data_IF_567905175321
#
_entry.id   IF_567905175321
#
_cell.length_a   1.000
_cell.length_b   1.000
_cell.length_c   1.000
_cell.angle_alpha   90.00
_cell.angle_beta   90.00
_cell.angle_gamma   90.00
#
_symmetry.space_group_name_H-M   'P 1'
#
loop_
_entity.id
_entity.type
_entity.pdbx_description
1 polymer ?
#
# COMPACT_ATOMS: atom_id res chain seq x y z
N UNK A 1 -24.55 -71.02 3.54
CA UNK A 1 -25.54 -69.75 2.94
C UNK A 1 -24.96 -68.63 3.11
N UNK A 2 -25.54 -67.65 2.21
CA UNK A 2 -25.37 -67.98 0.62
C UNK A 2 -24.47 -66.92 0.02
N UNK A 3 -23.63 -67.25 -0.95
CA UNK A 3 -24.36 -67.14 -2.65
C UNK A 3 -23.61 -65.56 -2.78
N UNK A 4 -23.07 -65.60 -3.92
CA UNK A 4 -22.61 -66.16 -5.65
C UNK A 4 -21.87 -65.50 -6.06
N UNK A 5 -20.59 -65.72 -6.66
CA UNK A 5 -20.49 -66.55 -8.42
C UNK A 5 -21.28 -65.43 -9.81
N UNK A 6 -20.31 -65.38 -10.11
CA UNK A 6 -19.91 -65.29 -11.79
C UNK A 6 -19.26 -64.38 -12.17
N UNK A 7 -18.30 -64.65 -13.09
CA UNK A 7 -17.77 -65.37 -14.37
C UNK A 7 -16.59 -64.23 -15.12
N UNK A 8 -15.86 -65.08 -15.51
CA UNK A 8 -14.97 -65.76 -16.82
C UNK A 8 -15.41 -65.15 -17.89
N UNK A 9 -15.46 -64.68 -19.36
CA UNK A 9 -13.80 -65.11 -20.02
C UNK A 9 -13.19 -63.86 -21.01
N UNK A 10 -12.42 -64.13 -21.79
CA UNK A 10 -11.02 -64.52 -22.29
C UNK A 10 -10.42 -64.30 -22.94
N UNK A 11 -8.92 -65.00 -23.02
CA UNK A 11 -7.87 -64.62 -23.99
C UNK A 11 -8.41 -64.96 -25.39
N UNK A 12 -7.23 -63.90 -26.61
CA UNK A 12 -7.04 -64.45 -27.71
C UNK A 12 -5.69 -63.69 -27.80
N UNK A 13 -4.02 -64.68 -27.44
CA UNK A 13 -3.12 -64.37 -28.35
C UNK A 13 -3.24 -64.32 -29.88
N UNK A 14 -1.87 -64.25 -29.97
CA UNK A 14 -1.06 -64.39 -31.39
C UNK A 14 -1.17 -63.37 -32.52
N UNK A 15 0.04 -63.04 -33.27
CA UNK A 15 0.90 -63.24 -34.47
C UNK A 15 1.45 -62.14 -34.54
N UNK A 16 2.75 -62.13 -35.30
CA UNK A 16 4.21 -61.35 -35.74
C UNK A 16 3.55 -61.11 -37.27
N UNK A 17 4.50 -59.49 -37.73
CA UNK A 17 4.57 -59.45 -38.93
C UNK A 17 5.42 -58.19 -39.18
N UNK A 18 6.07 -58.07 -39.74
CA UNK A 18 7.11 -57.38 -40.30
C UNK A 18 6.89 -56.70 -41.42
N UNK A 19 7.32 -55.36 -42.03
CA UNK A 19 8.04 -54.81 -42.96
C UNK A 19 7.07 -53.70 -43.82
N UNK A 20 7.00 -52.75 -43.45
CA UNK A 20 7.71 -51.77 -44.40
C UNK A 20 7.35 -51.71 -45.85
N UNK A 21 6.60 -50.11 -46.43
CA UNK A 21 6.63 -49.27 -47.68
C UNK A 21 6.35 -47.99 -47.32
N UNK A 22 6.92 -47.10 -47.78
CA UNK A 22 6.92 -46.18 -48.48
C UNK A 22 6.03 -45.58 -49.09
N UNK A 23 5.33 -44.41 -48.63
CA UNK A 23 5.97 -43.13 -49.52
C UNK A 23 4.46 -41.96 -49.16
N UNK A 24 5.56 -40.76 -49.00
CA UNK A 24 5.29 -39.06 -49.12
C UNK A 24 4.33 -38.55 -48.55
N UNK A 25 3.91 -37.35 -47.54
CA UNK A 25 3.79 -36.40 -47.68
C UNK A 25 4.59 -34.89 -46.77
N UNK A 26 4.67 -34.32 -47.40
CA UNK A 26 6.53 -33.07 -47.17
C UNK A 26 4.96 -31.99 -46.75
N UNK A 27 5.30 -31.10 -45.83
CA UNK A 27 5.35 -29.84 -45.27
C UNK A 27 3.97 -29.13 -45.76
N UNK A 28 3.48 -28.39 -43.96
CA UNK A 28 2.77 -27.48 -44.18
C UNK A 28 2.80 -26.87 -42.58
N UNK A 29 3.37 -25.98 -41.64
CA UNK A 29 3.48 -25.16 -40.81
C UNK A 29 2.82 -24.39 -41.08
N UNK A 30 1.68 -24.15 -40.32
CA UNK A 30 0.88 -23.18 -40.11
C UNK A 30 0.35 -22.94 -38.62
N UNK A 31 1.65 -22.28 -37.81
CA UNK A 31 1.22 -20.97 -36.80
C UNK A 31 0.14 -20.35 -37.12
N UNK A 32 -1.55 -20.69 -36.38
CA UNK A 32 -2.21 -19.61 -35.38
C UNK A 32 -1.88 -19.16 -34.40
N UNK A 33 -0.73 -18.11 -34.09
CA UNK A 33 -0.58 -17.69 -33.43
C UNK A 33 -1.84 -16.28 -33.14
N UNK A 34 -2.57 -16.71 -32.12
CA UNK A 34 -3.43 -15.99 -31.87
C UNK A 34 -2.93 -14.55 -30.81
N UNK A 35 -2.12 -13.34 -31.13
CA UNK A 35 -1.73 -12.32 -30.26
C UNK A 35 -2.69 -12.13 -29.04
N UNK A 36 -2.67 -12.92 -28.22
CA UNK A 36 -3.26 -11.97 -27.11
C UNK A 36 -1.82 -11.28 -26.18
N UNK A 37 -1.92 -10.04 -26.11
CA UNK A 37 -0.58 -9.44 -24.97
C UNK A 37 -1.09 -10.07 -23.83
N UNK A 38 -0.48 -11.39 -23.53
CA UNK A 38 -0.43 -11.65 -21.94
C UNK A 38 0.00 -10.47 -21.28
N UNK A 39 -0.90 -9.98 -20.09
CA UNK A 39 -0.70 -9.44 -19.28
C UNK A 39 0.69 -10.04 -18.43
N UNK A 40 1.63 -9.56 -18.02
CA UNK A 40 2.78 -9.98 -17.37
C UNK A 40 1.57 -10.74 -15.88
N UNK A 41 1.73 -12.35 -15.91
CA UNK A 41 1.36 -12.46 -14.87
C UNK A 41 1.54 -12.09 -13.51
N UNK A 42 1.49 -12.06 -12.13
CA UNK A 42 1.89 -11.67 -11.21
C UNK A 42 1.62 -12.98 -10.60
N UNK A 43 3.23 -13.10 -10.02
CA UNK A 43 3.12 -15.05 -9.52
C UNK A 43 2.47 -15.57 -9.20
N UNK A 44 1.38 -16.40 -9.25
CA UNK A 44 0.40 -16.74 -8.51
C UNK A 44 0.65 -17.14 -7.23
N UNK A 45 -0.53 -17.08 -6.69
CA UNK A 45 -1.03 -17.29 -4.84
C UNK A 45 -0.12 -18.57 -4.10
N UNK A 46 0.93 -18.54 -3.46
CA UNK A 46 1.84 -19.43 -3.07
C UNK A 46 0.77 -20.66 -2.21
N UNK A 47 0.75 -21.63 -2.92
CA UNK A 47 -0.11 -22.95 -2.71
C UNK A 47 0.77 -23.53 -1.74
N UNK A 48 0.51 -23.37 -0.50
CA UNK A 48 1.00 -24.21 0.73
C UNK A 48 0.46 -25.83 0.70
N UNK A 49 1.34 -26.66 1.14
CA UNK A 49 1.18 -28.24 1.00
C UNK A 49 1.35 -28.40 -0.25
N UNK A 50 1.46 -28.11 -1.26
CA UNK A 50 1.55 -28.74 -2.61
C UNK A 50 3.01 -29.15 -2.40
N UNK A 51 2.54 -30.84 -3.12
CA UNK A 51 4.11 -31.39 -3.45
C UNK A 51 4.79 -31.16 -4.59
N UNK A 52 6.00 -31.14 -4.11
CA UNK A 52 7.46 -30.35 -5.03
C UNK A 52 7.49 -31.08 -6.57
N UNK A 53 6.92 -31.92 -6.69
CA UNK A 53 6.43 -32.68 -8.04
C UNK A 53 5.47 -32.60 -8.77
N UNK A 54 4.98 -31.35 -8.16
CA UNK A 54 3.74 -31.07 -9.19
C UNK A 54 3.76 -29.49 -9.32
N UNK A 55 4.28 -29.50 -10.65
CA UNK A 55 5.25 -28.52 -11.95
C UNK A 55 4.29 -26.73 -10.94
N UNK A 56 2.92 -27.13 -10.80
CA UNK A 56 1.83 -25.55 -9.98
C UNK A 56 2.84 -25.36 -9.05
N UNK A 57 3.60 -26.20 -8.20
CA UNK A 57 4.10 -25.95 -6.86
C UNK A 57 5.11 -24.98 -6.90
N UNK A 58 6.10 -25.33 -8.42
CA UNK A 58 7.31 -24.36 -8.87
C UNK A 58 6.81 -23.22 -9.12
N UNK A 59 6.07 -23.10 -9.82
CA UNK A 59 5.32 -21.79 -10.44
C UNK A 59 5.54 -20.73 -8.99
N UNK A 60 4.11 -21.28 -7.94
CA UNK A 60 3.97 -20.51 -6.91
C UNK A 60 4.53 -21.04 -5.75
N UNK A 61 6.08 -20.30 -5.44
CA UNK A 61 6.93 -20.79 -3.98
C UNK A 61 6.78 -19.51 -3.32
N UNK A 62 6.10 -18.33 -3.96
CA UNK A 62 6.20 -17.06 -3.40
C UNK A 62 7.14 -15.95 -3.32
N UNK A 63 9.05 -16.85 -3.41
CA UNK A 63 9.74 -16.45 -3.73
C UNK A 63 10.19 -15.87 -4.95
N UNK A 64 11.01 -15.04 -5.05
CA UNK A 64 11.32 -14.21 -3.88
C UNK A 64 10.43 -13.08 -3.56
N UNK A 65 9.47 -12.99 -4.62
CA UNK A 65 8.71 -11.74 -4.50
C UNK A 65 7.59 -11.27 -3.47
N UNK A 66 7.40 -12.52 -2.08
CA UNK A 66 6.68 -12.04 -1.31
C UNK A 66 7.70 -11.83 -0.14
N UNK A 67 8.75 -12.94 -0.79
CA UNK A 67 9.59 -12.68 0.95
C UNK A 67 11.19 -13.25 0.54
N UNK A 68 12.02 -13.06 1.36
CA UNK A 68 13.59 -13.06 0.71
C UNK A 68 14.08 -13.46 2.47
N UNK A 69 15.50 -13.75 2.95
CA UNK A 69 15.87 -14.48 3.89
C UNK A 69 15.85 -12.96 4.74
N UNK A 70 16.06 -11.78 4.24
CA UNK A 70 15.81 -10.81 5.92
C UNK A 70 14.53 -9.44 5.45
N UNK A 71 13.81 -9.87 4.25
CA UNK A 71 12.60 -9.10 4.40
C UNK A 71 11.67 -9.98 3.61
N UNK A 72 10.32 -8.76 4.28
CA UNK A 72 8.62 -9.68 3.71
C UNK A 72 8.20 -8.46 3.51
N UNK A 73 7.60 -9.16 2.20
CA UNK A 73 6.87 -7.80 1.30
C UNK A 73 5.30 -8.24 1.31
N UNK A 74 4.34 -6.84 1.97
CA UNK A 74 2.98 -6.82 1.60
C UNK A 74 2.67 -5.98 0.02
N UNK A 75 2.58 -6.95 -0.55
CA UNK A 75 2.65 -6.95 -2.16
C UNK A 75 1.39 -6.42 -2.61
N UNK A 76 0.81 -5.59 -2.25
CA UNK A 76 -0.83 -4.91 -2.98
C UNK A 76 -0.34 -4.13 -4.05
N UNK A 77 -1.55 -3.89 -5.33
CA UNK A 77 -1.51 -2.87 -5.86
C UNK A 77 -1.71 -1.36 -5.47
N UNK A 78 -2.44 -1.51 -5.05
CA UNK A 78 -3.14 -0.08 -4.15
C UNK A 78 -2.74 -0.24 -2.21
N UNK A 79 -3.02 0.89 -1.62
CA UNK A 79 -2.77 1.41 -0.41
C UNK A 79 -4.39 0.55 0.15
N UNK A 80 -5.58 0.23 -0.69
CA UNK A 80 -6.66 -0.12 -0.07
C UNK A 80 -5.63 -2.14 0.46
N UNK A 81 -5.28 -2.75 -0.64
CA UNK A 81 -5.09 -4.02 -0.44
C UNK A 81 -3.50 -4.49 0.40
N UNK A 82 -3.39 -2.87 0.24
CA UNK A 82 -1.76 -3.08 1.17
C UNK A 82 -2.09 -3.00 2.90
N UNK A 83 -3.22 -1.66 3.16
CA UNK A 83 -3.51 -1.96 4.54
C UNK A 83 -4.57 -2.52 4.96
N UNK A 84 -5.07 -3.64 4.15
CA UNK A 84 -5.73 -5.11 4.35
C UNK A 84 -4.88 -5.94 4.70
N UNK A 85 -3.95 -6.32 4.15
CA UNK A 85 -2.93 -7.19 4.20
C UNK A 85 -1.95 -7.45 5.44
N UNK A 86 -1.86 -5.53 5.59
CA UNK A 86 -0.74 -5.30 6.99
C UNK A 86 -1.78 -5.77 8.12
N UNK A 87 -2.93 -5.32 8.07
CA UNK A 87 -3.66 -5.24 9.05
C UNK A 87 -4.36 -7.01 9.35
N UNK A 88 -4.09 -7.45 8.49
CA UNK A 88 -3.62 -9.32 8.96
C UNK A 88 -2.53 -10.03 9.73
N UNK A 89 -1.88 -9.35 8.56
CA UNK A 89 -0.20 -9.59 9.61
C UNK A 89 -0.20 -9.36 10.67
N UNK A 90 -0.48 -8.17 11.21
CA UNK A 90 -0.64 -7.80 12.85
C UNK A 90 -1.13 -8.50 13.16
N UNK A 91 -3.02 -8.73 13.00
CA UNK A 91 -4.08 -9.03 13.70
C UNK A 91 -4.59 -10.20 12.88
N UNK A 92 -4.00 -11.46 13.20
CA UNK A 92 -4.29 -12.66 12.67
C UNK A 92 -5.66 -13.29 12.72
N UNK A 93 -6.64 -13.25 13.63
CA UNK A 93 -7.26 -13.61 13.97
C UNK A 93 -8.39 -14.85 14.23
N UNK A 94 -6.96 -15.95 14.08
CA UNK A 94 -7.27 -17.11 14.52
C UNK A 94 -7.71 -17.70 15.70
N UNK A 95 -7.37 -16.46 16.88
CA UNK A 95 -8.47 -16.27 18.41
C UNK A 95 -8.61 -15.10 18.59
N UNK A 96 -9.66 -14.88 19.75
CA UNK A 96 -9.93 -14.18 20.47
C UNK A 96 -9.16 -12.78 21.06
N UNK A 97 -8.28 -13.29 21.43
CA UNK A 97 -6.82 -12.39 21.62
C UNK A 97 -5.98 -11.95 20.48
N UNK A 98 -6.17 -12.12 19.57
CA UNK A 98 -5.49 -12.09 18.41
C UNK A 98 -6.43 -11.13 17.65
N UNK A 99 -7.68 -10.67 17.64
CA UNK A 99 -8.09 -9.88 16.86
C UNK A 99 -7.99 -8.09 17.41
N UNK A 100 -8.16 -7.39 16.83
CA UNK A 100 -8.62 -6.01 17.55
C UNK A 100 -9.73 -5.87 18.15
N UNK A 101 -9.78 -4.75 19.00
CA UNK A 101 -11.08 -4.22 19.79
C UNK A 101 -11.76 -3.46 18.96
N UNK A 102 -10.61 -2.16 18.24
CA UNK A 102 -11.54 -1.19 17.17
C UNK A 102 -10.91 -1.41 15.46
N UNK A 103 -11.57 -1.00 14.84
CA UNK A 103 -10.55 -0.77 13.38
C UNK A 103 -11.25 0.51 12.69
N UNK A 104 -9.87 1.06 12.14
CA UNK A 104 -10.16 2.65 12.12
C UNK A 104 -10.25 2.30 10.18
N UNK A 105 -11.60 3.24 9.32
CA UNK A 105 -11.71 3.24 8.55
C UNK A 105 -11.54 4.74 7.87
N UNK A 106 -10.91 4.65 6.81
CA UNK A 106 -10.49 6.09 6.30
C UNK A 106 -11.01 6.43 5.04
N UNK A 107 -11.22 7.34 4.05
CA UNK A 107 -11.07 7.55 3.04
C UNK A 107 -10.19 7.75 2.21
N UNK A 108 -10.02 6.99 0.69
CA UNK A 108 -8.76 7.08 0.50
C UNK A 108 -8.33 8.34 -0.14
N UNK A 109 -8.93 9.20 -0.46
CA UNK A 109 -9.23 10.47 -1.07
C UNK A 109 -8.79 11.91 -0.04
N UNK A 110 -8.44 11.21 1.05
CA UNK A 110 -8.16 12.06 2.63
C UNK A 110 -6.74 11.54 3.04
N UNK A 111 -5.48 11.57 2.37
CA UNK A 111 -4.37 11.11 2.68
C UNK A 111 -3.48 12.01 3.84
N UNK A 112 -4.13 12.91 4.28
CA UNK A 112 -3.69 13.83 5.50
C UNK A 112 -4.64 13.02 6.85
N UNK A 113 -5.69 12.70 6.64
CA UNK A 113 -6.71 12.15 7.59
C UNK A 113 -6.01 10.81 7.72
N UNK A 114 -5.82 9.98 6.77
CA UNK A 114 -5.03 8.62 6.85
C UNK A 114 -3.48 9.08 7.47
N UNK A 115 -2.64 9.58 7.44
CA UNK A 115 -1.71 9.78 8.28
C UNK A 115 -1.68 10.10 9.47
N UNK A 116 -2.66 11.12 9.65
CA UNK A 116 -2.88 11.32 11.35
C UNK A 116 -3.49 10.10 12.10
N UNK A 117 -4.29 9.55 11.24
CA UNK A 117 -5.25 8.10 11.97
C UNK A 117 -4.25 7.12 12.02
N UNK A 118 -3.24 7.02 11.99
CA UNK A 118 -1.96 5.93 12.28
C UNK A 118 -1.73 6.14 13.56
N UNK A 119 -2.10 7.34 14.28
CA UNK A 119 -1.93 7.58 15.60
C UNK A 119 -3.26 6.54 16.46
N UNK A 120 -3.99 5.94 16.01
CA UNK A 120 -4.99 5.04 16.79
C UNK A 120 -4.56 3.56 16.56
N UNK A 121 -3.68 3.42 16.20
CA UNK A 121 -2.90 1.75 16.36
C UNK A 121 -1.85 2.20 17.54
N UNK A 122 -1.61 3.29 18.31
CA UNK A 122 -1.23 3.31 19.39
C UNK A 122 -1.89 2.71 20.81
N UNK A 123 -1.01 2.57 21.69
CA UNK A 123 -2.31 2.12 22.93
C UNK A 123 -2.59 3.50 23.55
N UNK A 124 -4.18 3.46 24.03
CA UNK A 124 -4.56 1.49 24.54
C UNK A 124 -5.70 1.70 23.52
N UNK A 125 -5.87 2.21 21.96
CA UNK A 125 -6.91 1.88 20.99
C UNK A 125 -6.50 0.65 20.00
N UNK A 126 -5.02 0.69 19.42
CA UNK A 126 -4.55 -0.14 19.23
C UNK A 126 -4.96 -0.39 17.61
N UNK A 127 -5.85 0.22 16.89
CA UNK A 127 -6.79 0.27 15.56
C UNK A 127 -5.95 -0.02 14.79
N UNK A 128 -5.93 -0.85 13.65
CA UNK A 128 -5.10 -1.17 12.44
C UNK A 128 -6.43 -0.08 11.69
N UNK A 129 -5.61 0.58 10.89
CA UNK A 129 -6.76 1.46 9.34
C UNK A 129 -6.46 0.41 8.20
N UNK A 130 -7.79 0.51 7.66
CA UNK A 130 -8.19 -0.05 6.47
C UNK A 130 -8.84 1.01 5.84
N UNK A 131 -8.71 1.10 4.27
CA UNK A 131 -9.44 2.22 3.38
C UNK A 131 -10.47 1.74 2.82
N UNK A 132 -11.85 3.03 2.47
CA UNK A 132 -12.70 3.12 1.92
C UNK A 132 -12.72 4.08 0.90
N UNK A 133 -13.29 3.79 -0.45
CA UNK A 133 -13.32 4.47 -1.21
C UNK A 133 -14.86 5.70 -1.33
N UNK A 134 -14.61 6.39 -1.21
CA UNK A 134 -16.08 7.57 -0.91
C UNK A 134 -16.55 6.78 -0.39
N UNK A 135 -18.00 6.81 -0.37
CA UNK A 135 -19.09 5.97 0.33
C UNK A 135 -19.19 4.50 0.47
N UNK A 136 -18.10 3.88 -0.30
CA UNK A 136 -18.24 2.37 -0.28
C UNK A 136 -16.72 2.03 0.24
N UNK A 137 -17.67 0.65 0.57
CA UNK A 137 -16.42 -0.42 1.54
C UNK A 137 -16.11 -1.56 -0.18
N UNK A 138 -14.45 -1.47 -0.31
CA UNK A 138 -13.86 -2.52 -1.42
C UNK A 138 -13.92 -3.25 -0.77
N UNK A 139 -13.65 -4.71 -1.37
CA UNK A 139 -13.92 -5.92 -1.54
C UNK A 139 -12.46 -6.40 -0.47
N UNK A 140 -10.99 -5.64 -0.55
CA UNK A 140 -10.31 -6.21 0.32
C UNK A 140 -10.62 -5.61 1.52
N UNK A 141 -11.28 -4.24 1.75
CA UNK A 141 -11.86 -3.99 3.05
C UNK A 141 -12.53 -4.59 3.79
N UNK A 142 -13.74 -4.98 3.28
CA UNK A 142 -14.89 -5.22 4.06
C UNK A 142 -14.67 -7.19 3.88
N UNK A 143 -13.61 -7.76 3.19
CA UNK A 143 -12.80 -9.15 3.80
C UNK A 143 -12.40 -8.80 4.98
N UNK A 144 -11.54 -7.78 5.05
CA UNK A 144 -10.36 -7.73 5.76
C UNK A 144 -11.27 -7.29 7.03
N UNK A 145 -11.93 -6.64 7.06
CA UNK A 145 -12.80 -6.49 8.42
C UNK A 145 -14.02 -6.89 9.02
N UNK A 146 -13.99 -7.78 8.27
CA UNK A 146 -14.84 -9.26 8.20
C UNK A 146 -14.10 -10.78 9.26
N UNK A 147 -12.49 -10.55 8.40
CA UNK A 147 -11.68 -11.42 9.19
C UNK A 147 -11.26 -11.10 10.44
N UNK A 148 -11.00 -9.64 10.57
CA UNK A 148 -10.57 -9.18 11.67
C UNK A 148 -11.36 -8.88 12.67
N UNK A 149 -13.21 -8.79 12.52
CA UNK A 149 -14.12 -8.79 13.52
C UNK A 149 -14.01 -8.58 14.65
N UNK A 150 -13.59 -6.59 15.13
CA UNK A 150 -13.52 -6.13 16.31
C UNK A 150 -14.91 -6.78 17.17
N UNK A 151 -13.97 -6.42 18.51
CA UNK A 151 -14.74 -6.85 19.60
C UNK A 151 -15.57 -5.38 20.58
N UNK A 152 -15.02 -4.31 19.64
CA UNK A 152 -15.69 -3.10 20.69
C UNK A 152 -14.42 -2.71 21.12
N UNK A 153 -13.94 -1.31 21.31
CA UNK A 153 -13.19 -1.01 22.12
C UNK A 153 -13.60 0.12 23.49
N UNK A 154 -13.45 -0.17 24.84
CA UNK A 154 -13.71 0.89 25.69
C UNK A 154 -13.03 2.03 26.13
N UNK A 155 -11.84 2.09 24.42
CA UNK A 155 -10.99 3.39 24.91
C UNK A 155 -12.15 4.29 23.98
N UNK A 156 -12.43 3.90 22.33
CA UNK A 156 -13.19 4.18 21.81
C UNK A 156 -14.48 3.83 22.11
N UNK A 157 -15.14 4.45 23.32
CA UNK A 157 -16.59 3.82 23.74
C UNK A 157 -17.45 3.05 23.54
N UNK A 158 -16.46 2.03 23.63
CA UNK A 158 -17.25 0.54 22.78
C UNK A 158 -17.30 0.65 21.67
N UNK A 159 -16.65 1.55 20.29
CA UNK A 159 -16.87 1.26 18.88
C UNK A 159 -16.17 0.20 18.89
N UNK A 160 -16.63 -0.32 17.42
CA UNK A 160 -15.72 -1.48 16.74
C UNK A 160 -15.02 -1.04 15.66
N UNK A 161 -15.70 0.19 14.86
CA UNK A 161 -15.05 1.30 14.13
C UNK A 161 -14.97 2.77 14.03
N UNK A 162 -13.75 3.15 14.09
CA UNK A 162 -13.66 4.27 13.81
C UNK A 162 -13.52 4.99 12.29
N UNK A 163 -14.47 5.98 12.20
CA UNK A 163 -15.03 6.61 10.72
C UNK A 163 -13.97 7.70 10.88
N UNK A 164 -12.80 8.07 9.95
CA UNK A 164 -11.74 9.48 10.14
C UNK A 164 -11.98 9.61 8.73
N UNK A 165 -13.33 10.81 8.20
CA UNK A 165 -13.43 11.47 7.16
C UNK A 165 -14.47 10.48 6.17
N UNK A 166 -14.96 9.72 6.71
CA UNK A 166 -15.66 8.60 6.27
C UNK A 166 -17.02 8.16 6.71
N UNK A 167 -18.05 7.95 5.29
CA UNK A 167 -19.27 7.66 5.47
C UNK A 167 -20.00 6.49 5.12
N UNK A 168 -18.58 5.47 4.84
CA UNK A 168 -18.98 4.40 4.13
C UNK A 168 -19.88 3.78 5.03
N UNK A 169 -20.83 2.34 4.73
CA UNK A 169 -21.48 2.13 5.94
C UNK A 169 -20.91 0.63 6.16
N UNK A 170 -20.54 0.73 7.65
CA UNK A 170 -19.78 -0.65 8.05
C UNK A 170 -20.93 -1.84 8.59
N UNK A 171 -22.07 -1.82 8.01
CA UNK A 171 -22.86 -3.18 8.09
C UNK A 171 -23.82 -2.84 9.90
N UNK A 172 -24.10 -3.27 10.48
CA UNK A 172 -24.31 -3.35 11.98
C UNK A 172 -23.03 -2.94 12.99
N UNK A 173 -22.13 -3.06 12.51
CA UNK A 173 -20.86 -2.18 13.55
C UNK A 173 -21.04 -1.50 13.90
N UNK A 174 -20.75 -1.23 15.90
CA UNK A 174 -20.68 -0.22 16.07
C UNK A 174 -19.67 0.82 15.59
N UNK A 175 -19.98 1.87 14.62
CA UNK A 175 -19.48 3.07 14.32
C UNK A 175 -18.95 4.10 14.95
N UNK A 176 -18.25 5.12 15.55
CA UNK A 176 -18.10 6.26 15.92
C UNK A 176 -17.00 7.45 14.97
N UNK A 177 -17.85 8.26 14.36
CA UNK A 177 -17.44 9.10 13.79
C UNK A 177 -16.29 10.36 13.85
N UNK A 178 -15.43 10.48 13.39
CA UNK A 178 -14.37 11.57 13.60
C UNK A 178 -14.44 12.31 12.31
N UNK A 179 -14.70 13.76 12.52
CA UNK A 179 -14.66 14.30 11.60
C UNK A 179 -14.46 15.70 11.49
N UNK A 180 -14.30 16.55 10.63
CA UNK A 180 -13.62 18.31 11.00
C UNK A 180 -13.86 18.67 8.85
N UNK A 181 -14.46 20.16 9.49
CA UNK A 181 -14.65 20.61 8.28
C UNK A 181 -13.03 20.88 7.13
N UNK A 182 -12.25 20.68 7.50
CA UNK A 182 -10.80 20.58 6.93
C UNK A 182 -9.84 19.44 7.18
N UNK A 183 -8.60 19.05 6.38
CA UNK A 183 -7.77 18.29 7.03
C UNK A 183 -7.37 18.62 8.49
N UNK A 184 -7.26 19.57 8.70
CA UNK A 184 -6.27 20.31 10.29
C UNK A 184 -7.56 20.25 11.27
N UNK A 185 -8.81 20.44 11.17
CA UNK A 185 -9.73 20.23 11.66
C UNK A 185 -9.81 18.43 11.95
N UNK A 186 -9.75 17.50 10.96
CA UNK A 186 -9.94 16.14 11.15
C UNK A 186 -8.73 16.14 11.77
N UNK A 187 -7.50 16.27 11.87
CA UNK A 187 -6.04 16.37 12.57
C UNK A 187 -6.48 16.49 13.63
N UNK A 188 -7.18 17.69 14.34
CA UNK A 188 -7.18 17.92 16.04
C UNK A 188 -8.25 17.25 16.42
N UNK A 189 -8.88 16.80 15.42
CA UNK A 189 -10.69 15.70 15.92
C UNK A 189 -9.42 14.49 16.44
N UNK A 190 -8.40 13.87 15.93
CA UNK A 190 -8.15 12.94 15.84
C UNK A 190 -7.23 12.43 17.45
N UNK A 191 -6.52 13.59 17.01
CA UNK A 191 -5.64 14.23 18.61
C UNK A 191 -6.36 14.25 19.94
N UNK A 192 -7.70 15.07 19.06
CA UNK A 192 -8.17 14.81 20.78
C UNK A 192 -9.27 13.84 21.01
N UNK A 193 -9.54 12.54 20.36
CA UNK A 193 -9.71 11.08 20.47
C UNK A 193 -9.10 10.54 20.93
N UNK A 194 -7.83 10.67 20.57
CA UNK A 194 -6.97 9.74 21.60
C UNK A 194 -6.26 10.52 22.87
N UNK A 195 -6.02 11.92 22.99
CA UNK A 195 -5.93 12.62 24.13
C UNK A 195 -7.26 11.95 25.12
N UNK A 196 -8.52 12.00 24.66
CA UNK A 196 -9.73 11.27 26.10
C UNK A 196 -9.49 9.86 26.37
N UNK A 197 -9.01 9.00 25.04
CA UNK A 197 -8.36 7.62 25.28
C UNK A 197 -7.82 7.42 26.34
N UNK A 198 -6.51 8.06 26.02
CA UNK A 198 -5.29 7.85 26.99
C UNK A 198 -5.56 8.77 28.34
N UNK A 199 -6.15 9.42 28.31
CA UNK A 199 -6.53 10.18 29.98
C UNK A 199 -5.40 11.77 29.94
N UNK A 200 -4.14 12.08 29.17
CA UNK A 200 -3.52 12.60 28.77
C UNK A 200 -2.96 13.14 27.80
N UNK A 201 -2.79 14.54 27.11
CA UNK A 201 -2.30 14.95 26.16
C UNK A 201 -0.64 14.32 26.12
N UNK A 202 -0.18 14.27 24.87
CA UNK A 202 1.22 13.89 24.42
C UNK A 202 1.91 14.49 25.05
N UNK A 203 3.28 15.08 25.74
CA UNK A 203 4.59 15.70 25.72
C UNK A 203 5.36 15.78 24.11
N UNK A 204 4.76 15.45 23.53
CA UNK A 204 5.14 15.70 22.22
C UNK A 204 4.32 15.98 20.85
N UNK A 205 4.48 16.40 19.69
CA UNK A 205 3.34 16.99 18.79
C UNK A 205 4.55 16.61 17.47
N UNK A 206 3.99 16.46 16.20
CA UNK A 206 4.77 15.98 15.24
C UNK A 206 3.78 17.53 14.43
N UNK A 207 4.97 18.64 13.92
CA UNK A 207 4.34 18.53 12.56
C UNK A 207 4.90 19.00 11.06
N UNK A 208 3.37 18.48 10.59
CA UNK A 208 4.41 18.24 8.79
C UNK A 208 3.91 19.35 8.17
N UNK A 209 3.68 19.52 6.97
CA UNK A 209 3.45 20.77 5.60
C UNK A 209 2.12 19.60 5.21
N UNK A 210 1.03 20.26 5.14
CA UNK A 210 -0.58 19.89 4.64
C UNK A 210 -0.23 19.73 3.09
N UNK A 211 0.57 19.98 2.57
CA UNK A 211 1.00 20.10 1.23
C UNK A 211 1.99 19.40 0.68
N UNK A 212 2.98 18.61 1.39
CA UNK A 212 4.21 17.75 1.69
C UNK A 212 3.99 16.25 1.84
N UNK A 213 2.82 15.82 1.06
CA UNK A 213 2.97 14.40 1.49
C UNK A 213 4.28 13.52 2.01
N UNK A 214 4.94 13.54 0.66
CA UNK A 214 6.01 12.64 1.15
C UNK A 214 7.02 12.96 2.11
N UNK A 215 7.08 14.15 2.74
CA UNK A 215 7.62 14.31 3.72
C UNK A 215 6.96 14.07 5.16
N UNK A 216 6.09 13.89 5.10
CA UNK A 216 4.90 13.73 6.32
C UNK A 216 5.12 11.92 6.67
N UNK A 217 4.58 11.13 5.54
CA UNK A 217 4.99 10.04 5.64
C UNK A 217 5.88 9.16 6.51
N UNK A 218 6.69 9.68 7.09
CA UNK A 218 7.57 8.56 8.32
C UNK A 218 7.02 9.13 9.64
N UNK A 219 6.34 10.48 9.49
CA UNK A 219 4.95 10.20 10.98
C UNK A 219 4.43 9.61 10.81
N UNK A 220 3.82 8.84 10.21
CA UNK A 220 3.05 8.10 10.55
C UNK A 220 2.67 6.44 11.46
N UNK A 221 4.38 5.68 10.79
CA UNK A 221 4.78 4.80 12.00
C UNK A 221 5.40 5.34 13.13
N UNK A 222 6.11 7.04 13.52
CA UNK A 222 6.18 7.27 14.61
C UNK A 222 4.67 7.43 15.60
N UNK A 223 3.91 8.36 14.96
CA UNK A 223 2.12 8.35 15.69
C UNK A 223 1.64 6.91 16.28
N UNK A 224 1.32 5.90 15.23
CA UNK A 224 1.50 4.96 16.06
C UNK A 224 2.01 4.02 16.36
N UNK A 225 3.23 3.96 16.53
CA UNK A 225 4.21 3.90 17.69
C UNK A 225 4.42 4.45 19.03
N UNK A 226 3.94 5.99 18.91
CA UNK A 226 4.32 6.28 20.32
C UNK A 226 2.77 7.34 21.01
N UNK A 227 1.50 7.76 19.93
CA UNK A 227 1.19 8.51 20.37
C UNK A 227 0.90 9.85 20.32
N UNK A 228 1.76 10.15 19.82
CA UNK A 228 2.15 11.33 19.39
C UNK A 228 1.49 12.11 18.24
N UNK A 229 0.33 13.30 18.19
CA UNK A 229 -0.28 13.45 17.04
C UNK A 229 0.45 14.07 16.27
N UNK A 230 0.05 13.71 14.49
CA UNK A 230 0.74 14.59 13.71
C UNK A 230 -0.42 15.73 13.64
N UNK A 231 0.14 16.83 13.33
CA UNK A 231 -0.51 18.39 13.39
C UNK A 231 -0.38 18.92 12.17
N UNK A 232 -0.96 19.43 11.04
CA UNK A 232 -0.37 20.14 9.82
C UNK A 232 -0.33 21.47 10.29
N UNK A 233 0.71 21.79 9.00
CA UNK A 233 0.90 23.62 8.95
C UNK A 233 0.72 23.78 8.09
N UNK A 234 0.23 24.98 6.53
CA UNK A 234 1.14 25.23 5.71
C UNK A 234 2.44 25.69 5.89
N UNK A 235 2.86 26.06 4.57
CA UNK A 235 4.40 26.60 4.29
C UNK A 235 4.57 27.72 5.21
N UNK A 236 3.43 28.61 5.13
CA UNK A 236 3.90 30.05 5.62
C UNK A 236 2.47 30.46 6.68
N UNK A 237 1.89 29.41 7.45
CA UNK A 237 0.77 29.67 8.37
C UNK A 237 0.51 28.67 8.73
N UNK A 238 0.22 29.23 10.39
CA UNK A 238 -0.17 27.99 11.24
C UNK A 238 -1.96 27.89 11.09
N UNK A 239 -2.46 26.98 10.83
CA UNK A 239 -3.84 27.37 10.67
C UNK A 239 -4.10 27.23 12.79
N UNK A 240 -5.68 27.83 12.68
CA UNK A 240 -6.27 27.83 14.30
C UNK A 240 -6.59 26.71 15.00
N UNK A 241 -6.92 25.71 13.94
CA UNK A 241 -7.20 24.73 14.26
C UNK A 241 -5.95 23.40 14.85
N UNK A 242 -4.82 24.04 14.36
CA UNK A 242 -3.50 23.70 14.85
C UNK A 242 -3.19 24.03 16.04
N UNK A 243 -3.13 25.77 16.02
CA UNK A 243 -2.78 26.16 17.27
C UNK A 243 -3.72 25.53 18.19
N UNK A 244 -5.43 25.51 18.13
CA UNK A 244 -6.02 25.27 19.41
C UNK A 244 -5.47 23.90 19.91
N UNK A 245 -5.33 22.89 18.97
CA UNK A 245 -4.85 21.66 19.15
C UNK A 245 -3.77 21.55 20.09
N UNK A 246 -2.96 22.79 19.78
CA UNK A 246 -1.21 22.49 20.27
C UNK A 246 -1.24 23.11 21.24
N UNK A 247 -2.39 24.23 22.17
CA UNK A 247 -2.66 24.83 23.34
C UNK A 247 -3.45 23.55 24.16
N UNK A 248 -4.21 22.31 23.57
CA UNK A 248 -4.59 21.34 24.18
C UNK A 248 -3.61 20.25 25.44
N UNK A 249 -2.28 20.98 24.58
CA UNK A 249 -1.36 19.60 24.83
C UNK A 249 -0.42 20.62 25.76
N UNK A 250 -0.70 22.27 26.06
CA UNK A 250 -0.05 22.44 27.31
C UNK A 250 1.36 22.86 27.14
N UNK A 251 1.81 23.18 26.18
CA UNK A 251 3.12 23.32 25.84
C UNK A 251 4.48 22.30 25.21
N UNK A 252 4.04 21.44 24.73
CA UNK A 252 4.90 20.23 24.26
C UNK A 252 5.56 20.65 23.40
N UNK A 253 6.30 19.80 23.37
CA UNK A 253 7.53 19.48 22.38
C UNK A 253 7.36 19.34 20.96
N UNK A 254 7.19 20.22 19.99
CA UNK A 254 6.81 20.45 18.58
C UNK A 254 8.12 20.45 17.56
N UNK A 255 8.03 19.37 17.38
CA UNK A 255 8.82 18.26 16.12
C UNK A 255 8.30 18.67 14.60
N UNK A 256 8.80 19.60 14.35
CA UNK A 256 9.01 19.80 12.51
C UNK A 256 9.26 18.91 12.04
N UNK A 257 8.84 18.25 10.89
CA UNK A 257 9.47 17.14 10.37
C UNK A 257 9.13 17.52 8.72
N UNK A 258 10.56 18.25 8.40
CA UNK A 258 10.83 18.86 6.26
C UNK A 258 11.98 19.90 6.82
N UNK A 259 12.49 20.20 6.12
CA UNK A 259 13.26 21.32 5.34
C UNK A 259 12.27 22.48 5.80
N UNK A 260 13.04 23.83 5.42
CA UNK A 260 12.73 25.33 5.67
C UNK A 260 11.87 25.29 4.18
N UNK A 261 11.85 24.72 3.33
CA UNK A 261 11.36 24.95 1.82
C UNK A 261 9.95 24.19 2.17
N UNK A 262 9.73 22.92 3.00
CA UNK A 262 8.23 23.14 3.25
C UNK A 262 7.50 23.63 4.34
N UNK A 263 8.18 23.74 5.37
CA UNK A 263 7.51 24.91 6.66
C UNK A 263 8.41 25.83 6.83
N UNK A 264 8.13 26.85 6.92
CA UNK A 264 9.04 28.21 6.80
C UNK A 264 9.69 28.20 7.82
N UNK A 265 10.67 29.20 8.20
CA UNK A 265 11.18 29.64 9.51
C UNK A 265 10.69 30.89 10.21
N UNK A 266 9.90 31.13 9.72
CA UNK A 266 8.22 32.30 9.90
C UNK A 266 7.24 31.26 10.76
N UNK A 267 6.72 30.37 10.08
CA UNK A 267 6.10 29.04 10.71
C UNK A 267 6.53 28.80 12.08
N UNK A 268 8.03 28.00 11.93
CA UNK A 268 8.49 27.62 13.15
C UNK A 268 8.89 28.74 14.16
N UNK A 269 8.73 29.96 14.14
CA UNK A 269 9.17 30.70 15.30
C UNK A 269 7.78 30.85 15.63
N UNK A 270 6.92 31.02 14.78
CA UNK A 270 5.16 31.12 15.34
C UNK A 270 4.89 29.88 16.23
N UNK A 271 5.25 28.91 15.68
CA UNK A 271 5.19 27.50 16.73
C UNK A 271 6.15 27.97 18.13
N UNK A 272 7.09 28.24 18.17
CA UNK A 272 7.50 28.52 19.49
C UNK A 272 6.86 29.63 20.65
N UNK A 273 5.86 29.86 20.21
CA UNK A 273 5.06 30.59 20.86
C UNK A 273 4.16 29.85 21.56
N UNK A 274 3.85 28.58 21.31
CA UNK A 274 2.91 27.22 21.79
C UNK A 274 3.21 26.04 22.06
N UNK A 275 5.16 26.14 22.36
CA UNK A 275 5.91 25.24 22.53
C UNK A 275 6.96 24.98 21.95
N UNK A 276 8.13 23.97 22.68
CA UNK A 276 9.50 24.09 22.58
C UNK A 276 9.22 23.44 20.81
N UNK A 277 10.65 24.19 20.11
CA UNK A 277 10.12 23.81 18.50
C UNK A 277 11.94 23.07 18.06
N UNK A 278 11.49 21.78 17.99
CA UNK A 278 12.72 21.34 17.04
C UNK A 278 12.27 20.75 15.58
N UNK A 279 13.39 21.17 14.71
CA UNK A 279 13.25 20.39 13.54
C UNK A 279 14.20 19.53 12.97
N UNK A 280 13.68 18.41 12.37
CA UNK A 280 14.07 17.43 11.49
C UNK A 280 13.89 17.60 9.73
N UNK A 281 14.90 17.39 9.41
CA UNK A 281 14.80 17.87 8.16
C UNK A 281 16.09 17.59 7.47
N UNK A 282 15.71 16.85 6.07
CA UNK A 282 16.26 16.23 5.18
C UNK A 282 15.89 16.96 4.05
N UNK A 283 16.84 17.41 2.64
CA UNK A 283 16.72 17.98 1.61
C UNK A 283 15.55 17.26 0.66
N UNK A 284 15.47 16.16 0.78
CA UNK A 284 14.23 14.91 -0.29
C UNK A 284 13.44 14.46 1.01
N UNK A 285 12.47 13.59 0.65
CA UNK A 285 11.82 12.86 1.59
C UNK A 285 12.40 11.94 1.87
N UNK A 286 13.31 11.13 0.80
CA UNK A 286 14.52 9.79 1.45
C UNK A 286 15.23 10.51 1.99
N UNK A 287 16.23 11.37 2.30
CA UNK A 287 16.89 11.79 3.15
C UNK A 287 16.32 12.36 4.51
N UNK A 288 14.77 13.26 4.61
CA UNK A 288 13.99 13.25 5.37
C UNK A 288 13.99 12.38 6.33
N UNK A 289 13.51 10.80 6.09
CA UNK A 289 12.70 9.78 6.51
C UNK A 289 14.40 9.12 6.90
N UNK A 290 15.79 9.14 6.20
CA UNK A 290 16.42 8.63 7.53
C UNK A 290 17.19 9.49 8.40
N UNK A 291 16.85 10.93 8.09
CA UNK A 291 17.41 12.03 9.01
C UNK A 291 16.45 11.81 10.41
N UNK A 292 14.94 11.17 10.26
CA UNK A 292 13.75 11.55 11.63
C UNK A 292 14.36 9.54 11.84
N UNK A 293 14.18 8.64 11.05
CA UNK A 293 14.82 7.12 11.50
C UNK A 293 16.07 7.47 12.76
N UNK A 294 17.13 8.18 12.40
CA UNK A 294 18.39 8.51 13.05
C UNK A 294 18.20 9.36 14.83
N UNK A 295 16.95 10.37 14.54
CA UNK A 295 16.73 11.56 15.31
C UNK A 295 16.43 10.56 16.56
N UNK A 296 17.10 11.20 17.47
CA UNK A 296 16.82 10.66 19.38
C UNK A 296 16.77 11.99 19.85
N UNK A 297 15.68 12.51 20.90
CA UNK A 297 15.65 13.17 21.67
C UNK A 297 14.90 12.53 23.12
N UNK A 298 15.65 11.43 23.49
CA UNK A 298 15.38 11.01 24.75
C UNK A 298 14.09 10.09 24.86
N UNK A 299 12.94 10.95 24.98
CA UNK A 299 11.14 10.04 24.58
C UNK A 299 10.92 10.55 23.42
N UNK A 300 11.26 11.02 22.57
CA UNK A 300 11.09 11.27 21.07
C UNK A 300 12.34 10.87 20.04
N UNK A 301 11.79 10.21 18.58
CA UNK A 301 12.56 9.60 18.09
C UNK A 301 13.06 8.06 18.12
N UNK A 302 13.53 7.58 16.66
CA UNK A 302 13.58 5.92 16.53
C UNK A 302 15.13 5.93 17.46
N UNK A 303 16.36 6.60 17.15
CA UNK A 303 17.34 6.35 17.59
C UNK A 303 18.08 4.94 16.95
N UNK A 304 17.41 4.57 15.51
CA UNK A 304 18.04 3.60 14.75
C UNK A 304 19.38 4.04 14.15
N UNK A 305 20.66 3.84 15.24
CA UNK A 305 22.09 3.89 14.61
C UNK A 305 23.33 3.04 14.93
N UNK A 306 22.51 1.91 15.52
CA UNK A 306 23.08 0.08 15.44
C UNK A 306 22.22 -0.55 14.92
N UNK A 307 22.83 -1.53 15.00
CA UNK A 307 21.73 -2.70 13.93
C UNK A 307 21.36 -3.66 15.10
N UNK A 308 19.84 -4.14 14.47
CA UNK A 308 19.14 -4.89 15.38
C UNK A 308 17.83 -4.53 15.36
N UNK A 309 17.41 -4.17 14.34
CA UNK A 309 16.14 -3.53 14.40
C UNK A 309 15.54 -4.08 13.04
N UNK A 310 13.89 -3.72 13.75
CA UNK A 310 13.01 -3.44 12.15
C UNK A 310 12.89 -2.56 11.40
N UNK A 311 12.82 -2.96 10.20
CA UNK A 311 12.36 -1.17 9.38
C UNK A 311 11.07 -1.72 8.43
N UNK A 312 10.63 -0.55 7.61
CA UNK A 312 9.36 -0.40 7.14
C UNK A 312 10.10 0.33 5.92
N UNK A 313 9.40 -0.19 4.56
CA UNK A 313 9.94 0.45 3.31
C UNK A 313 8.84 1.04 2.33
N UNK A 314 8.46 2.20 1.99
CA UNK A 314 7.48 2.26 1.23
C UNK A 314 8.16 3.59 0.01
N UNK A 315 7.54 3.25 -0.81
CA UNK A 315 7.87 4.00 -2.27
C UNK A 315 7.35 5.93 -2.06
N UNK A 316 7.65 6.75 -1.74
CA UNK A 316 7.38 8.10 -1.57
C UNK A 316 6.37 8.79 -2.26
N UNK A 317 6.17 8.31 -3.73
CA UNK A 317 5.10 8.21 -4.55
C UNK A 317 3.58 7.81 -4.07
N UNK A 318 3.85 6.87 -2.96
CA UNK A 318 2.26 6.26 -2.33
C UNK A 318 2.13 6.43 -1.16
N UNK A 319 1.89 8.42 -0.71
CA UNK A 319 1.72 8.21 0.70
C UNK A 319 0.93 7.71 1.67
N UNK A 320 -0.10 7.11 0.98
CA UNK A 320 -0.96 6.53 1.53
C UNK A 320 -0.78 4.92 2.36
N UNK A 321 0.89 4.71 1.61
CA UNK A 321 1.09 3.31 1.86
C UNK A 321 1.62 3.40 2.99
N UNK A 322 1.59 4.62 4.14
CA UNK A 322 2.90 5.24 5.06
C UNK A 322 1.51 5.00 6.20
N UNK A 323 0.53 5.08 5.86
CA UNK A 323 -0.64 5.06 6.97
C UNK A 323 -1.64 3.40 7.29
N UNK A 324 -0.74 3.08 6.02
CA UNK A 324 -1.61 1.43 5.79
C UNK A 324 0.03 0.37 6.71
N UNK A 325 1.02 0.86 6.13
CA UNK A 325 2.00 0.34 6.88
C UNK A 325 2.44 0.65 8.61
N UNK A 326 1.90 1.55 8.96
CA UNK A 326 1.85 1.75 10.02
C UNK A 326 1.63 1.23 11.39
N UNK A 327 0.63 0.01 11.21
CA UNK A 327 0.71 -1.26 12.06
C UNK A 327 2.30 -1.75 12.12
N UNK A 328 2.93 -2.19 10.90
CA UNK A 328 4.02 -2.60 11.38
C UNK A 328 5.29 -1.71 12.21
N UNK A 329 4.75 -0.11 12.24
CA UNK A 329 5.82 -0.04 13.24
C UNK A 329 5.48 0.53 14.64
N UNK A 330 3.99 0.08 14.97
CA UNK A 330 3.66 0.02 16.54
C UNK A 330 3.74 -1.51 17.05
N UNK A 331 3.99 -2.70 16.33
CA UNK A 331 4.02 -3.87 16.51
C UNK A 331 5.19 -4.72 15.96
N UNK A 332 5.44 -5.65 16.68
CA UNK A 332 6.74 -6.75 16.26
C UNK A 332 7.75 -6.36 16.81
N UNK A 333 8.73 -5.60 15.72
CA UNK A 333 9.99 -5.08 15.36
C UNK A 333 10.15 -3.62 15.91
N UNK A 334 8.88 -2.73 15.87
CA UNK A 334 8.81 -1.56 15.52
C UNK A 334 9.84 -0.20 14.98
N UNK A 335 9.84 -0.88 13.77
CA UNK A 335 10.64 -0.32 12.67
C UNK A 335 10.23 1.37 12.04
N UNK A 336 11.02 2.27 12.18
CA UNK A 336 10.35 3.82 11.41
C UNK A 336 10.36 3.19 9.91
N UNK A 337 9.66 3.82 9.26
CA UNK A 337 9.30 3.82 7.99
C UNK A 337 10.55 4.50 7.10
N UNK A 338 11.37 3.68 6.54
CA UNK A 338 12.04 4.80 5.52
C UNK A 338 11.66 4.51 4.23
N UNK A 339 11.85 5.72 3.39
CA UNK A 339 11.15 5.82 1.66
C UNK A 339 12.06 6.15 0.66
N UNK A 340 11.73 5.31 0.21
CA UNK A 340 12.32 5.22 -1.58
C UNK A 340 12.00 6.27 -2.57
N UNK A 341 12.17 5.97 -3.83
CA UNK A 341 11.86 6.69 -4.63
C UNK A 341 11.92 6.57 -6.24
N UNK A 342 12.77 5.44 -6.13
CA UNK A 342 12.61 4.56 -7.23
C UNK A 342 12.16 2.92 -7.32
N UNK A 343 11.40 3.12 -8.08
CA UNK A 343 11.31 1.09 -8.27
C UNK A 343 12.51 0.47 -9.25
N UNK A 344 13.38 1.20 -9.41
CA UNK A 344 14.73 0.88 -10.51
C UNK A 344 15.88 0.06 -9.45
N UNK A 345 16.27 0.58 -8.57
CA UNK A 345 17.34 1.15 -7.71
C UNK A 345 17.36 1.38 -6.61
N UNK A 346 18.13 1.29 -5.18
CA UNK A 346 18.00 1.89 -3.85
C UNK A 346 18.97 3.36 -3.97
N UNK A 347 17.96 3.83 -3.25
CA UNK A 347 18.70 5.23 -3.86
C UNK A 347 20.25 5.58 -3.00
N UNK A 348 20.93 5.80 -3.02
CA UNK A 348 22.66 6.04 -2.70
C UNK A 348 22.66 6.50 -1.14
N UNK A 349 21.66 7.28 -0.43
CA UNK A 349 21.33 8.10 0.86
C UNK A 349 21.12 6.58 1.34
N UNK A 350 20.17 6.10 1.16
CA UNK A 350 19.48 5.29 1.62
C UNK A 350 20.35 3.65 1.61
N UNK A 351 21.13 3.31 0.91
CA UNK A 351 22.16 1.87 0.56
C UNK A 351 23.37 2.57 1.98
N UNK A 352 23.69 3.84 1.85
CA UNK A 352 24.73 4.14 2.82
C UNK A 352 24.12 4.05 4.49
N UNK A 353 22.86 4.63 4.23
CA UNK A 353 22.23 4.65 5.50
C UNK A 353 21.76 3.14 6.51
N UNK A 354 21.54 2.24 5.33
CA UNK A 354 21.48 0.65 5.93
C UNK A 354 22.92 0.07 6.07
N UNK A 355 23.91 0.46 5.41
CA UNK A 355 25.53 0.01 5.77
C UNK A 355 25.40 0.49 7.06
N UNK A 356 25.49 1.17 7.66
CA UNK A 356 25.67 1.88 8.72
C UNK A 356 24.82 1.21 9.77
N UNK A 357 23.73 0.52 9.35
CA UNK A 357 23.11 -0.36 10.78
C UNK A 357 23.50 -1.73 10.31
N UNK A 358 24.49 -2.36 9.83
CA UNK A 358 24.60 -3.61 9.07
C UNK A 358 24.91 -4.22 10.26
N UNK A 359 23.98 -5.44 10.50
CA UNK A 359 24.52 -6.17 11.40
C UNK A 359 25.96 -7.20 11.48
N UNK A 360 26.91 -7.15 12.20
CA UNK A 360 28.45 -7.86 11.89
C UNK A 360 28.43 -8.77 13.02
N UNK A 361 29.56 -9.22 12.99
CA UNK A 361 30.04 -10.73 13.57
C UNK A 361 31.65 -11.02 13.86
N UNK A 362 31.74 -11.75 15.34
CA UNK A 362 33.20 -12.44 14.61
C UNK A 362 33.69 -13.42 14.67
N UNK A 363 32.68 -14.15 15.52
CA UNK A 363 32.84 -15.84 15.73
C UNK A 363 31.57 -16.50 15.45
N UNK A 364 30.32 -16.19 15.55
CA UNK A 364 29.20 -17.10 15.55
C UNK A 364 27.92 -15.84 15.70
N UNK A 365 27.88 -16.09 13.72
CA UNK A 365 26.79 -15.54 13.36
C UNK A 365 25.16 -15.40 14.54
N UNK A 366 24.69 -16.53 14.69
CA UNK A 366 23.79 -17.18 15.38
C UNK A 366 23.59 -16.40 16.87
N UNK A 367 24.60 -15.53 17.62
CA UNK A 367 24.73 -14.67 18.67
C UNK A 367 24.87 -12.98 18.21
N UNK A 368 24.59 -13.16 17.07
CA UNK A 368 24.84 -11.42 16.55
C UNK A 368 23.29 -10.88 16.14
N UNK A 369 23.19 -9.34 16.29
CA UNK A 369 21.80 -8.68 16.06
C UNK A 369 21.70 -8.84 14.50
N UNK A 370 20.33 -8.86 14.38
CA UNK A 370 19.48 -9.33 13.00
C UNK A 370 18.25 -7.83 12.33
N UNK A 371 18.49 -7.74 11.44
CA UNK A 371 17.52 -6.38 10.73
C UNK A 371 16.79 -7.20 10.05
N UNK A 372 15.48 -6.77 9.88
CA UNK A 372 13.97 -7.19 9.17
C UNK A 372 13.37 -6.21 8.32
N UNK A 373 13.18 -6.34 7.40
CA UNK A 373 12.81 -5.14 6.78
C UNK A 373 11.67 -5.34 5.98
N UNK A 374 10.37 -4.73 6.19
CA UNK A 374 8.78 -4.88 5.89
C UNK A 374 8.82 -4.17 4.32
N UNK A 375 8.56 -4.31 3.10
CA UNK A 375 8.15 -3.99 1.90
C UNK A 375 6.96 -3.84 1.86
N UNK A 376 6.25 -2.57 1.05
CA UNK A 376 5.13 -1.78 1.09
C UNK A 376 4.91 -1.60 -0.70
N UNK A 377 3.40 -2.38 -1.04
CA UNK A 377 3.34 -2.07 -2.19
C UNK A 377 4.29 -3.57 -3.42
N UNK A 378 3.33 -3.79 -4.16
CA UNK A 378 3.62 -4.11 -5.60
C UNK A 378 5.35 -4.17 -5.93
N UNK A 379 5.57 -4.74 -7.03
CA UNK A 379 7.12 -4.58 -7.65
C UNK A 379 7.33 -3.22 -8.37
N UNK A 380 6.20 -2.67 -8.77
CA UNK A 380 6.40 -1.40 -9.56
C UNK A 380 6.83 -0.51 -8.08
N UNK A 381 6.29 -0.48 -6.87
CA UNK A 381 6.39 0.22 -5.90
C UNK A 381 7.51 0.33 -5.64
N UNK A 382 7.95 -1.15 -4.98
CA UNK A 382 10.16 -1.48 -4.43
C UNK A 382 10.20 -2.74 -5.95
N UNK A 383 11.16 -2.70 -6.56
CA UNK A 383 11.28 -3.48 -7.44
C UNK A 383 11.54 -5.00 -6.82
N UNK A 384 12.19 -6.18 -7.48
CA UNK A 384 12.89 -7.83 -6.92
C UNK A 384 14.49 -7.03 -6.80
N UNK A 385 15.07 -6.16 -7.13
CA UNK A 385 16.09 -5.65 -7.68
C UNK A 385 16.30 -4.60 -6.11
N UNK A 386 15.65 -3.58 -6.12
CA UNK A 386 15.56 -3.16 -5.04
C UNK A 386 15.60 -3.76 -3.73
N UNK A 387 14.76 -4.59 -4.03
CA UNK A 387 13.97 -5.79 -2.17
C UNK A 387 15.49 -6.72 -2.06
N UNK A 388 16.28 -7.17 -3.06
CA UNK A 388 17.14 -8.01 -3.14
C UNK A 388 18.86 -7.04 -2.35
N UNK A 389 18.36 -5.99 -2.86
CA UNK A 389 19.71 -5.08 -2.16
C UNK A 389 19.67 -4.57 -0.73
N UNK A 390 17.69 -4.34 -0.66
CA UNK A 390 18.01 -4.09 0.92
C UNK A 390 18.23 -5.35 1.88
N UNK A 391 17.65 -6.70 1.06
CA UNK A 391 17.67 -8.23 1.52
C UNK A 391 19.20 -8.26 2.23
N UNK A 392 20.25 -7.92 1.19
CA UNK A 392 21.99 -7.91 1.22
C UNK A 392 22.08 -6.78 2.19
N UNK A 393 21.90 -6.00 2.70
CA UNK A 393 22.06 -4.77 3.17
C UNK A 393 21.77 -5.16 4.80
N UNK A 394 20.61 -5.74 5.22
CA UNK A 394 20.20 -6.33 6.46
C UNK A 394 20.85 -7.74 6.57
N UNK A 395 21.27 -7.89 5.79
CA UNK A 395 22.38 -9.29 6.41
C UNK A 395 23.55 -9.07 7.48
N UNK A 396 23.53 -9.66 8.05
CA UNK A 396 24.52 -10.32 9.37
C UNK A 396 26.00 -10.62 8.50
N UNK A 397 27.05 -10.22 8.52
CA UNK A 397 28.24 -10.30 8.07
C UNK A 397 29.56 -10.08 8.77
N UNK A 398 30.47 -11.33 8.40
CA UNK A 398 31.48 -10.87 9.45
C UNK A 398 31.74 -9.53 9.55
N UNK A 399 32.62 -9.27 10.76
CA UNK A 399 33.34 -7.72 10.77
C UNK A 399 33.93 -7.09 9.18
N UNK A 400 34.96 -7.93 8.83
CA UNK A 400 35.69 -7.60 7.87
C UNK A 400 35.22 -7.78 6.39
N UNK A 401 33.56 -7.93 6.14
CA UNK A 401 33.35 -8.36 4.92
C UNK A 401 33.18 -6.97 4.04
N UNK A 402 33.35 -7.19 2.84
CA UNK A 402 33.14 -6.04 1.89
C UNK A 402 31.48 -5.72 1.88
N UNK A 403 31.45 -4.55 1.37
CA UNK A 403 29.61 -4.25 1.61
C UNK A 403 29.14 -4.98 -0.17
N UNK A 404 27.99 -5.46 -0.02
CA UNK A 404 27.40 -6.02 -0.51
C UNK A 404 27.41 -4.91 -2.81
N UNK A 405 27.94 -5.56 -3.56
CA UNK A 405 28.04 -4.71 -4.85
C UNK A 405 26.52 -4.60 -5.26
N UNK A 406 26.25 -3.14 -5.42
CA UNK A 406 25.26 -2.55 -5.64
C UNK A 406 24.44 -3.26 -6.91
N UNK A 407 22.92 -3.47 -7.02
CA UNK A 407 22.58 -4.21 -7.79
C UNK A 407 22.65 -3.47 -9.43
N UNK A 408 23.13 -3.99 -10.49
CA UNK A 408 23.28 -3.70 -12.00
C UNK A 408 22.19 -2.81 -12.35
N UNK A 409 22.14 -1.68 -12.93
CA UNK A 409 21.14 -0.97 -13.67
C UNK A 409 20.81 -1.53 -14.84
N UNK A 410 20.05 -2.83 -14.76
CA UNK A 410 19.40 -3.40 -16.17
C UNK A 410 18.28 -2.15 -16.37
N UNK A 411 18.30 -1.77 -17.94
CA UNK A 411 17.82 -0.63 -18.61
C UNK A 411 16.14 -1.49 -17.97
N UNK A 412 15.07 -1.23 -18.64
CA UNK A 412 14.04 -1.70 -19.34
C UNK A 412 13.90 -2.27 -20.38
N UNK A 413 12.99 -3.16 -20.63
CA UNK A 413 13.91 -4.06 -22.25
C UNK A 413 12.86 -2.54 -23.41
N UNK A 414 14.17 -2.19 -23.87
CA UNK A 414 13.64 -1.12 -24.92
C UNK A 414 12.28 -1.72 -25.56
N UNK A 415 11.28 -0.53 -25.96
CA UNK A 415 10.24 -0.84 -26.30
C UNK A 415 10.39 -1.24 -28.05
N UNK A 416 9.92 -1.76 -28.28
CA UNK A 416 10.22 -2.53 -29.91
C UNK A 416 10.20 -1.79 -30.89
N UNK A 417 10.69 -1.18 -32.07
CA UNK A 417 10.48 0.15 -32.54
C UNK A 417 9.07 0.23 -33.20
N UNK A 418 7.90 1.33 -33.52
CA UNK A 418 6.52 1.19 -33.88
C UNK A 418 6.81 0.74 -35.69
N UNK A 419 6.18 -0.66 -35.92
CA UNK A 419 5.84 -1.21 -36.85
C UNK A 419 5.02 -0.26 -38.30
N UNK A 420 5.33 0.09 -39.50
CA UNK A 420 4.64 0.86 -40.52
C UNK A 420 2.90 0.78 -40.74
N UNK A 421 2.44 1.29 -40.67
CA UNK A 421 0.51 1.08 -40.77
C UNK A 421 0.35 0.32 -42.21
N UNK A 422 -0.11 -0.53 -41.48
CA UNK A 422 -0.78 -1.50 -42.65
C UNK A 422 -1.66 -0.86 -43.70
N UNK A 423 -1.39 -0.92 -44.75
CA UNK A 423 -2.42 -0.75 -46.10
C UNK A 423 -3.64 -1.51 -45.64
N UNK A 424 -5.14 -0.62 -45.86
CA UNK A 424 -5.78 -1.27 -45.84
C UNK A 424 -6.56 -1.72 -46.89
N UNK A 425 -7.09 -3.11 -47.10
CA UNK A 425 -7.58 -3.90 -48.39
C UNK A 425 -8.65 -3.02 -48.94
N UNK A 426 -8.96 -3.36 -50.34
CA UNK A 426 -9.83 -2.27 -51.41
C UNK A 426 -11.15 -3.19 -51.51
N UNK A 427 -11.99 -3.09 -50.69
CA UNK A 427 -13.66 -3.76 -51.35
C UNK A 427 -13.96 -3.50 -52.53
N UNK A 428 -14.22 -4.70 -53.25
CA UNK A 428 -14.68 -5.07 -54.82
C UNK A 428 -15.55 -4.73 -54.75
N UNK A 429 -15.83 -3.91 -55.90
CA UNK A 429 -17.17 -2.93 -56.50
C UNK A 429 -17.71 -4.01 -57.36
N UNK A 430 -18.91 -4.22 -57.39
CA UNK A 430 -19.73 -4.52 -58.68
C UNK A 430 -20.10 -3.97 -59.82
N UNK A 431 -20.46 -4.56 -60.53
CA UNK A 431 -21.14 -3.53 -61.66
C UNK A 431 -22.44 -2.58 -61.95
N UNK A 432 -22.44 -2.03 -63.19
CA UNK A 432 -23.59 -1.12 -63.20
C UNK A 432 -24.60 -1.45 -64.58
N UNK A 433 -26.07 -1.35 -64.12
CA UNK A 433 -26.71 -0.88 -65.26
C UNK A 433 -28.21 -2.21 -65.19
N UNK A 434 -29.21 -1.28 -65.02
CA UNK A 434 -30.27 -1.25 -65.51
C UNK A 434 -31.84 -0.43 -65.25
N UNK A 435 -32.16 0.86 -65.99
CA UNK A 435 -33.00 1.36 -65.64
C UNK A 435 -34.49 0.91 -65.43
N UNK A 436 -35.41 1.20 -64.38
CA UNK A 436 -36.66 2.05 -65.17
C UNK A 436 -37.65 2.81 -63.72
N UNK A 437 -37.64 3.94 -63.74
CA UNK A 437 -39.15 4.73 -64.00
C UNK A 437 -40.16 4.69 -62.72
N UNK A 438 -40.32 5.79 -62.29
CA UNK A 438 -41.61 6.62 -62.01
C UNK A 438 -42.40 6.17 -61.03
N UNK A 439 -43.29 7.00 -59.76
CA UNK A 439 -43.93 7.96 -59.83
C UNK A 439 -43.79 8.71 -58.38
N UNK A 440 -44.28 10.11 -58.01
CA UNK A 440 -44.78 11.15 -57.47
C UNK A 440 -46.02 11.16 -56.73
N UNK A 441 -46.01 11.18 -55.52
CA UNK A 441 -46.83 12.15 -54.85
C UNK A 441 -46.57 12.27 -53.24
N UNK A 442 -46.36 13.25 -52.80
CA UNK A 442 -47.08 14.61 -52.74
C UNK A 442 -48.03 14.61 -51.01
N UNK A 443 -47.37 14.81 -49.84
CA UNK A 443 -48.39 16.04 -49.44
C UNK A 443 -47.40 16.45 -47.84
N UNK A 444 -47.69 17.65 -47.05
CA UNK A 444 -46.48 18.57 -46.55
C UNK A 444 -47.59 18.37 -45.44
N UNK A 445 -46.88 19.39 -44.17
CA UNK A 445 -46.65 19.88 -43.10
C UNK A 445 -48.27 20.90 -42.76
N UNK A 446 -48.71 21.21 -41.94
CA UNK A 446 -48.75 22.50 -41.07
C UNK A 446 -48.72 22.67 -39.51
N UNK A 447 -47.83 23.02 -38.67
CA UNK A 447 -47.73 24.69 -38.50
C UNK A 447 -49.19 25.32 -37.52
N UNK A 448 -48.55 24.96 -35.99
CA UNK A 448 -48.57 26.15 -35.11
C UNK A 448 -50.01 27.14 -35.12
N UNK A 449 -50.28 27.94 -34.37
CA UNK A 449 -50.09 28.22 -32.35
C UNK A 449 -50.99 29.11 -31.59
N UNK A 450 -50.63 29.47 -30.07
CA UNK A 450 -50.99 30.45 -29.23
C UNK A 450 -51.97 30.10 -28.70
N UNK A 451 -52.09 30.34 -27.29
CA UNK A 451 -52.78 31.54 -26.25
C UNK A 451 -52.06 31.92 -24.92
N UNK A 452 -52.05 32.57 -24.26
CA UNK A 452 -51.34 33.17 -23.12
C UNK A 452 -52.42 33.62 -21.86
N UNK A 453 -52.56 34.08 -20.82
CA UNK A 453 -52.63 34.99 -20.08
C UNK A 453 -52.08 35.15 -18.89
N UNK A 454 -51.59 36.26 -18.31
CA UNK A 454 -50.75 36.42 -16.70
C UNK A 454 -51.81 36.79 -15.99
N UNK A 455 -51.79 37.44 -14.80
CA UNK A 455 -51.37 37.87 -13.19
C UNK A 455 -52.29 38.78 -12.53
N UNK A 456 -52.10 37.73 -11.08
CA UNK A 456 -53.40 39.17 -9.84
C UNK A 456 -52.82 38.80 -8.63
N UNK A 457 -52.26 39.51 -7.60
CA UNK A 457 -52.17 39.63 -6.30
C UNK A 457 -53.75 40.45 -5.34
N UNK A 458 -53.46 40.44 -4.59
CA UNK A 458 -53.27 41.39 -3.27
C UNK A 458 -52.87 40.41 -2.34
#
# INVERSE_FOLDING_TARGET
MPRGSRMRSGRRTRRRGVAAWLSSALALALLAGCGHSAPIAPGGVPIIGTPGEIAKAAENLGFPGFATKNTTRVGGADPISDAAAVSQAVYVSASASSRPEVVTLVDLHSWQASLAAALFMSPPMRAPLLFTDGGSLPAATSSALGTLAPSGSAAAGGAQVLRVDNHADSGTLHARDVTGANPFAIAAAIDRLQIAASGSPSAAVVVVAADQPAYAMPAAGWAAKSGDPILYVTRDAIPPETVAALRAHQHPHIYILGPPSTVSQSVASGLRTLGAVKRIAGNDPVSNSIAFSRYYDGSFGWGVTDPGHGLVFANSSRPLDAAAAAPLSASGGYGPLLLTNSSAALPSLLDGALLDIRPAYDKDPARGFYNHGWLIGDQHAISLAEQAQIDALLEIAPVNAAPPAAAPITPAPSSIAPTPPATTPAVPTSPPGATRRRSAKARAFPVLPTSATGPGHP
#
